data_IF_188322618732
#
_entry.id   IF_188322618732
#
_cell.length_a   1.000
_cell.length_b   1.000
_cell.length_c   1.000
_cell.angle_alpha   90.00
_cell.angle_beta   90.00
_cell.angle_gamma   90.00
#
_symmetry.space_group_name_H-M   'P 1'
#
loop_
_entity.id
_entity.type
_entity.pdbx_description
1 polymer ?
#
# COMPACT_ATOMS: atom_id res chain seq x y z
N UNK A 1 -37.34 5.41 -17.24
CA UNK A 1 -36.52 3.70 -17.13
C UNK A 1 -35.46 4.18 -17.41
N UNK A 2 -34.47 3.78 -17.01
CA UNK A 2 -32.72 3.79 -17.19
C UNK A 2 -32.22 3.20 -16.03
N UNK A 3 -31.77 1.79 -15.67
CA UNK A 3 -31.25 1.22 -15.08
C UNK A 3 -30.05 1.33 -14.94
N UNK A 4 -29.03 0.99 -13.90
CA UNK A 4 -27.88 0.03 -13.68
C UNK A 4 -26.67 0.38 -14.26
N UNK A 5 -25.44 0.64 -13.93
CA UNK A 5 -24.46 0.03 -13.91
C UNK A 5 -23.77 0.09 -12.04
N UNK A 6 -23.79 -0.81 -11.67
CA UNK A 6 -23.15 -0.93 -10.33
C UNK A 6 -21.63 -1.45 -10.95
N UNK A 7 -20.62 -0.48 -10.82
CA UNK A 7 -19.55 -0.92 -11.30
C UNK A 7 -18.98 -1.37 -9.28
N UNK A 8 -18.33 -2.98 -9.36
CA UNK A 8 -18.02 -3.50 -7.96
C UNK A 8 -16.60 -3.36 -7.93
N UNK A 9 -16.28 -2.20 -6.96
CA UNK A 9 -14.50 -2.31 -6.62
C UNK A 9 -14.80 -2.61 -4.89
N UNK A 10 -14.01 -3.79 -4.93
CA UNK A 10 -14.11 -4.76 -3.55
C UNK A 10 -12.56 -3.49 -2.79
N UNK A 11 -13.06 -3.55 -1.74
CA UNK A 11 -11.96 -3.26 -0.72
C UNK A 11 -11.49 -1.61 -0.01
N UNK A 12 -12.80 -0.62 -0.33
CA UNK A 12 -12.74 0.46 0.94
C UNK A 12 -14.39 0.26 1.65
N UNK A 13 -14.41 0.18 2.72
CA UNK A 13 -15.20 0.61 3.35
C UNK A 13 -14.94 1.80 4.45
N UNK A 14 -15.12 2.70 3.76
CA UNK A 14 -15.70 4.18 4.22
C UNK A 14 -16.80 4.17 4.47
N UNK A 15 -17.16 4.58 5.41
CA UNK A 15 -19.28 4.92 5.42
C UNK A 15 -19.71 5.80 4.56
N UNK A 16 -20.38 5.33 3.45
CA UNK A 16 -21.03 5.92 2.68
C UNK A 16 -22.23 6.57 3.07
N UNK A 17 -21.69 8.19 3.81
CA UNK A 17 -22.80 9.04 4.05
C UNK A 17 -23.15 9.22 2.63
N UNK A 18 -24.24 9.28 2.73
CA UNK A 18 -25.44 10.32 0.88
C UNK A 18 -24.89 11.44 0.86
N UNK A 19 -23.60 11.78 0.34
CA UNK A 19 -22.79 13.11 -0.02
C UNK A 19 -23.98 13.87 -1.19
N UNK A 20 -24.50 13.16 -1.98
CA UNK A 20 -25.02 13.78 -3.27
C UNK A 20 -26.64 14.32 -3.24
N UNK A 21 -27.00 13.68 -2.12
CA UNK A 21 -28.65 13.97 -2.28
C UNK A 21 -29.27 15.04 -1.66
N UNK A 22 -28.27 15.77 -0.81
CA UNK A 22 -28.71 16.97 0.19
C UNK A 22 -28.40 17.92 -0.41
N UNK A 23 -27.37 18.16 -1.29
CA UNK A 23 -26.99 19.68 -1.71
C UNK A 23 -27.60 20.42 -2.49
N UNK A 24 -28.31 20.35 -3.01
CA UNK A 24 -28.95 21.16 -4.21
C UNK A 24 -30.56 21.06 -3.57
N UNK A 25 -30.45 20.54 -2.53
CA UNK A 25 -32.19 21.14 -1.45
C UNK A 25 -32.04 21.87 0.04
N UNK A 26 -30.50 21.89 0.74
CA UNK A 26 -30.20 22.51 1.35
C UNK A 26 -30.67 23.92 1.15
N UNK A 27 -31.11 24.95 1.87
CA UNK A 27 -31.63 26.43 1.97
C UNK A 27 -29.86 26.96 2.42
N UNK A 28 -29.06 28.43 1.74
CA UNK A 28 -28.12 28.62 1.86
C UNK A 28 -27.96 29.37 3.14
N UNK A 29 -26.86 28.78 3.68
CA UNK A 29 -26.22 29.12 5.26
C UNK A 29 -25.76 30.03 5.12
N UNK A 30 -26.09 31.12 5.50
CA UNK A 30 -26.03 32.56 5.29
C UNK A 30 -24.86 33.14 6.28
N UNK A 31 -23.57 33.56 6.05
CA UNK A 31 -22.89 34.28 7.43
C UNK A 31 -23.61 35.13 7.96
N UNK A 32 -23.57 34.97 9.31
CA UNK A 32 -24.55 35.62 10.59
C UNK A 32 -23.82 36.96 10.28
N UNK A 33 -22.59 37.45 10.21
CA UNK A 33 -21.57 38.53 10.26
C UNK A 33 -21.66 39.07 9.04
N UNK A 34 -22.42 39.37 7.53
CA UNK A 34 -22.60 40.46 6.69
C UNK A 34 -23.21 41.80 7.40
N UNK A 35 -22.60 42.62 7.21
CA UNK A 35 -23.90 44.34 7.43
C UNK A 35 -24.79 44.30 6.61
N UNK A 36 -24.70 43.87 5.01
CA UNK A 36 -26.03 43.53 4.37
C UNK A 36 -27.29 42.79 5.27
N UNK A 37 -27.03 42.20 6.28
CA UNK A 37 -28.51 41.15 6.60
C UNK A 37 -29.13 41.53 7.58
N UNK A 38 -28.94 43.11 8.29
CA UNK A 38 -29.64 43.40 9.45
C UNK A 38 -31.25 44.23 9.47
N UNK A 39 -31.55 43.67 7.93
CA UNK A 39 -32.85 43.75 7.45
C UNK A 39 -33.85 43.08 7.83
N UNK A 40 -33.39 41.93 8.23
CA UNK A 40 -34.37 41.00 9.08
C UNK A 40 -34.63 40.75 10.35
N UNK A 41 -33.87 42.19 11.44
CA UNK A 41 -34.07 41.66 12.82
C UNK A 41 -35.97 42.04 13.42
N UNK A 42 -36.47 42.90 12.52
CA UNK A 42 -37.99 42.63 13.07
C UNK A 42 -39.11 41.52 12.52
N UNK A 43 -38.37 40.42 11.65
CA UNK A 43 -39.18 39.41 11.55
C UNK A 43 -38.67 38.03 12.08
N UNK A 44 -37.44 37.97 13.13
CA UNK A 44 -37.23 36.50 13.92
C UNK A 44 -37.50 37.45 15.40
N UNK A 45 -38.43 36.32 16.37
CA UNK A 45 -38.54 36.80 17.27
C UNK A 45 -37.42 36.59 18.33
N UNK A 46 -37.39 37.52 19.18
CA UNK A 46 -36.52 37.83 20.13
C UNK A 46 -35.72 36.74 20.42
N UNK A 47 -34.50 36.06 20.30
CA UNK A 47 -33.45 35.62 20.38
C UNK A 47 -32.36 36.16 21.65
N UNK A 48 -32.97 37.17 22.61
CA UNK A 48 -32.49 37.67 23.60
C UNK A 48 -31.40 36.89 24.86
N UNK A 49 -31.19 35.75 24.51
CA UNK A 49 -30.36 34.87 25.69
C UNK A 49 -29.40 34.15 25.07
N UNK A 50 -29.08 34.26 23.67
CA UNK A 50 -27.83 32.93 23.13
C UNK A 50 -26.89 33.62 22.89
N UNK A 51 -25.67 32.95 23.26
CA UNK A 51 -24.26 33.32 23.12
C UNK A 51 -23.96 33.01 21.73
N UNK A 52 -24.18 33.64 20.74
CA UNK A 52 -23.65 33.51 19.00
C UNK A 52 -21.99 32.63 19.40
N UNK A 53 -21.76 31.73 18.79
CA UNK A 53 -20.43 30.88 18.53
C UNK A 53 -19.99 32.62 17.35
N UNK A 54 -18.57 32.97 17.33
CA UNK A 54 -18.24 33.94 16.53
C UNK A 54 -17.86 33.73 15.34
N UNK A 55 -18.61 32.34 14.67
CA UNK A 55 -18.68 32.31 13.20
C UNK A 55 -19.68 32.04 12.44
N UNK A 56 -21.06 32.23 13.54
CA UNK A 56 -22.11 32.64 12.61
C UNK A 56 -22.80 31.69 11.66
N UNK A 57 -22.52 30.43 11.92
CA UNK A 57 -23.30 29.28 11.17
C UNK A 57 -24.28 28.28 11.77
N UNK A 58 -25.94 28.45 11.58
CA UNK A 58 -26.70 27.80 12.27
C UNK A 58 -28.24 27.53 11.60
N UNK A 59 -28.78 26.98 11.55
CA UNK A 59 -30.11 26.74 10.74
C UNK A 59 -30.98 26.68 12.32
N UNK A 60 -32.12 27.37 11.72
CA UNK A 60 -33.46 27.18 12.58
C UNK A 60 -34.67 26.86 12.21
N UNK A 61 -35.40 25.78 13.13
CA UNK A 61 -36.70 25.35 12.93
C UNK A 61 -37.53 25.53 14.23
N UNK A 62 -39.40 26.06 13.64
CA UNK A 62 -39.75 26.21 14.51
C UNK A 62 -40.82 25.16 14.81
N UNK A 63 -40.92 24.25 14.58
CA UNK A 63 -41.70 22.91 14.97
C UNK A 63 -41.78 20.98 14.59
N UNK A 64 -40.53 21.18 14.01
CA UNK A 64 -40.22 19.33 14.08
C UNK A 64 -39.15 18.83 14.50
N UNK A 65 -39.11 18.27 15.69
CA UNK A 65 -38.07 17.41 16.04
C UNK A 65 -37.63 16.21 15.03
N UNK A 66 -37.08 16.49 14.04
CA UNK A 66 -36.40 15.46 13.40
C UNK A 66 -34.78 16.04 13.20
N UNK A 67 -34.04 15.10 13.62
CA UNK A 67 -32.51 14.82 13.97
C UNK A 67 -31.61 14.72 13.04
N UNK A 68 -32.00 15.93 11.74
CA UNK A 68 -31.57 15.43 10.76
C UNK A 68 -29.68 16.42 10.88
N UNK A 69 -28.89 15.81 11.09
CA UNK A 69 -27.51 16.15 11.39
C UNK A 69 -26.87 16.69 9.96
N UNK A 70 -27.24 17.94 9.04
CA UNK A 70 -26.32 18.30 8.29
C UNK A 70 -25.31 19.10 8.33
N UNK A 71 -24.03 18.07 8.53
CA UNK A 71 -23.07 19.10 8.40
C UNK A 71 -22.56 19.82 7.24
N UNK A 72 -22.60 21.22 7.18
CA UNK A 72 -22.35 21.80 5.43
C UNK A 72 -20.89 21.19 5.17
N UNK A 73 -20.96 20.44 3.82
CA UNK A 73 -19.68 19.82 3.46
C UNK A 73 -18.52 21.05 2.92
N UNK A 74 -19.10 22.20 2.73
CA UNK A 74 -18.19 23.28 2.81
C UNK A 74 -17.58 23.70 3.89
N UNK A 75 -17.94 23.39 5.39
CA UNK A 75 -17.83 24.32 6.18
C UNK A 75 -16.66 23.23 7.03
N UNK A 76 -16.95 21.44 7.12
CA UNK A 76 -16.28 20.50 6.97
C UNK A 76 -15.03 20.62 6.59
N UNK A 77 -15.15 20.78 5.04
CA UNK A 77 -13.69 20.67 4.05
C UNK A 77 -13.20 22.17 3.90
N UNK A 78 -13.23 23.02 5.01
CA UNK A 78 -12.93 24.46 5.00
C UNK A 78 -11.75 23.90 6.29
N UNK A 79 -12.30 23.28 7.44
CA UNK A 79 -11.55 23.17 8.88
C UNK A 79 -11.25 22.24 9.39
N UNK A 80 -11.25 20.59 8.80
CA UNK A 80 -10.43 19.79 8.36
C UNK A 80 -9.07 19.73 7.93
N UNK A 81 -7.97 19.80 8.25
CA UNK A 81 -7.00 19.80 8.01
C UNK A 81 -6.73 18.04 7.45
N UNK A 82 -6.29 17.88 6.70
CA UNK A 82 -5.67 16.32 6.34
C UNK A 82 -4.79 16.76 4.97
N UNK A 83 -3.48 17.01 5.65
CA UNK A 83 -2.19 16.56 4.76
C UNK A 83 -1.40 15.70 4.69
N UNK A 84 -0.61 14.99 3.74
CA UNK A 84 0.22 13.77 3.77
C UNK A 84 1.71 14.78 2.94
N UNK A 85 2.53 15.22 3.38
CA UNK A 85 3.85 14.88 2.91
C UNK A 85 4.36 14.24 2.52
N UNK A 86 4.65 13.80 0.96
CA UNK A 86 5.29 12.33 0.92
C UNK A 86 6.71 12.54 0.15
N UNK A 87 8.00 12.60 0.31
CA UNK A 87 9.37 12.68 -0.18
C UNK A 87 9.77 11.17 -0.28
N UNK A 88 9.70 11.03 -1.50
CA UNK A 88 10.38 9.94 -2.90
C UNK A 88 11.71 9.92 -3.34
N UNK A 89 12.93 8.94 -2.82
CA UNK A 89 14.08 8.83 -3.66
C UNK A 89 14.01 7.58 -4.46
N UNK A 90 14.34 7.03 -5.50
CA UNK A 90 14.93 6.13 -6.08
C UNK A 90 15.75 6.01 -6.93
N UNK A 91 16.98 5.26 -6.64
CA UNK A 91 17.91 5.24 -7.31
C UNK A 91 17.92 3.50 -8.07
N UNK A 92 18.65 3.45 -9.34
CA UNK A 92 18.98 2.21 -9.74
C UNK A 92 19.95 2.40 -10.47
N UNK A 93 21.05 1.20 -10.33
CA UNK A 93 22.47 0.69 -10.64
C UNK A 93 22.65 -0.30 -11.59
N UNK A 94 22.89 -0.16 -13.05
CA UNK A 94 23.31 -1.49 -13.53
C UNK A 94 24.71 -1.78 -14.59
N UNK A 95 25.52 -2.65 -14.25
CA UNK A 95 26.42 -2.96 -15.49
C UNK A 95 26.27 -4.38 -16.16
N UNK A 96 26.43 -4.33 -16.91
CA UNK A 96 26.82 -5.70 -18.43
C UNK A 96 27.96 -5.38 -18.88
N UNK A 97 28.47 -6.86 -18.45
CA UNK A 97 30.18 -7.40 -18.74
C UNK A 97 30.36 -8.32 -19.62
N UNK A 98 30.60 -8.39 -20.91
CA UNK A 98 30.91 -9.84 -21.46
C UNK A 98 32.18 -10.17 -21.11
N UNK A 99 32.19 -11.36 -20.65
CA UNK A 99 33.30 -12.44 -19.41
C UNK A 99 34.23 -12.61 -20.95
N UNK A 100 33.95 -13.11 -22.08
CA UNK A 100 34.60 -14.06 -22.81
C UNK A 100 35.15 -12.80 -23.44
N UNK A 101 34.61 -11.61 -23.99
CA UNK A 101 35.41 -10.24 -24.43
C UNK A 101 36.60 -9.56 -23.47
N UNK A 102 36.44 -9.91 -22.49
CA UNK A 102 37.32 -9.65 -21.14
C UNK A 102 39.12 -10.60 -21.19
N UNK A 103 38.00 -11.82 -21.61
CA UNK A 103 39.75 -12.88 -21.46
C UNK A 103 40.28 -12.87 -23.01
N UNK A 104 39.62 -11.85 -24.08
CA UNK A 104 40.36 -11.94 -25.40
C UNK A 104 39.53 -13.06 -26.30
N UNK A 105 38.36 -13.86 -25.86
CA UNK A 105 38.10 -14.56 -26.51
C UNK A 105 36.87 -14.21 -27.15
N UNK A 106 36.99 -13.74 -28.59
CA UNK A 106 35.87 -13.10 -29.49
C UNK A 106 35.44 -14.38 -30.25
N UNK A 107 34.08 -14.50 -30.16
CA UNK A 107 33.43 -14.94 -30.70
C UNK A 107 32.12 -14.66 -31.37
N UNK A 108 31.55 -14.67 -32.94
CA UNK A 108 29.99 -14.61 -33.12
C UNK A 108 29.36 -14.85 -32.61
N UNK A 109 29.37 -16.31 -32.24
CA UNK A 109 28.38 -17.08 -31.74
C UNK A 109 28.32 -17.13 -30.39
N UNK A 110 29.12 -17.38 -29.55
CA UNK A 110 29.36 -17.54 -28.39
C UNK A 110 29.05 -16.12 -27.43
N UNK A 111 28.55 -16.25 -26.71
CA UNK A 111 28.72 -14.93 -25.52
C UNK A 111 28.36 -15.06 -24.17
N UNK A 112 29.08 -14.38 -22.71
CA UNK A 112 29.00 -15.05 -21.65
C UNK A 112 28.93 -13.31 -21.16
N UNK A 113 27.56 -13.42 -20.58
CA UNK A 113 27.51 -11.64 -20.09
C UNK A 113 27.21 -12.29 -18.33
N UNK A 114 28.19 -11.41 -17.72
CA UNK A 114 27.74 -11.26 -16.56
C UNK A 114 27.24 -9.64 -15.80
N UNK A 115 25.63 -9.75 -15.11
CA UNK A 115 25.06 -8.80 -15.63
C UNK A 115 24.77 -8.34 -13.79
N UNK A 116 25.05 -7.35 -12.90
CA UNK A 116 24.97 -6.70 -11.93
C UNK A 116 23.55 -5.74 -12.23
N UNK A 117 22.66 -5.76 -10.81
CA UNK A 117 21.54 -4.78 -11.20
C UNK A 117 20.97 -4.52 -8.95
N UNK A 118 21.55 -3.15 -9.14
CA UNK A 118 21.22 -2.89 -7.89
C UNK A 118 20.01 -1.40 -8.10
N UNK A 119 18.94 -1.19 -7.17
CA UNK A 119 17.85 -0.63 -6.73
C UNK A 119 17.55 -0.42 -5.52
N UNK A 120 17.66 0.84 -5.19
CA UNK A 120 17.01 1.52 -4.03
C UNK A 120 16.35 2.48 -3.97
N UNK A 121 14.71 2.30 -3.17
CA UNK A 121 13.90 2.64 -3.37
C UNK A 121 13.65 3.13 -1.69
N UNK A 122 13.25 4.72 -1.27
CA UNK A 122 13.06 5.27 0.07
C UNK A 122 11.40 6.23 -0.01
N UNK A 123 10.81 5.99 0.71
CA UNK A 123 9.13 7.25 0.64
C UNK A 123 9.30 7.53 2.78
N UNK A 124 9.38 8.56 2.15
CA UNK A 124 9.05 9.02 4.21
C UNK A 124 7.73 10.38 3.62
N UNK A 125 6.65 9.74 4.48
CA UNK A 125 5.58 9.96 4.57
C UNK A 125 5.55 10.64 5.64
N UNK A 126 5.32 12.17 5.97
CA UNK A 126 4.42 12.71 6.65
C UNK A 126 3.12 13.52 6.69
N UNK A 127 2.24 12.33 7.71
CA UNK A 127 0.96 12.91 8.28
C UNK A 127 0.34 13.94 9.30
N UNK A 128 -0.38 14.77 8.71
CA UNK A 128 -1.00 15.37 9.52
C UNK A 128 -2.43 15.78 9.44
N UNK A 129 -3.20 15.18 10.24
CA UNK A 129 -4.54 15.44 10.51
C UNK A 129 -5.07 16.25 11.80
N UNK A 130 -6.16 17.41 11.47
CA UNK A 130 -6.77 17.84 12.44
C UNK A 130 -7.80 18.35 12.74
N UNK A 131 -8.67 17.67 13.43
CA UNK A 131 -10.35 17.64 13.53
C UNK A 131 -10.40 18.95 14.65
N UNK A 132 -10.82 19.84 14.60
CA UNK A 132 -11.63 20.10 15.49
C UNK A 132 -13.09 20.03 16.44
N UNK A 133 -12.98 20.17 17.43
CA UNK A 133 -14.19 19.50 18.45
C UNK A 133 -15.63 19.81 17.32
N UNK A 134 -16.04 20.97 17.25
CA UNK A 134 -17.53 21.23 16.69
C UNK A 134 -17.46 20.81 15.10
N UNK A 135 -16.90 19.56 15.06
CA UNK A 135 -16.72 18.56 13.74
C UNK A 135 -17.63 17.27 13.81
N UNK A 136 -17.38 16.79 15.21
CA UNK A 136 -17.24 15.94 16.06
C UNK A 136 -19.17 15.95 16.54
N UNK A 137 -19.63 17.14 16.64
CA UNK A 137 -20.86 17.23 17.89
C UNK A 137 -22.21 17.38 16.69
N UNK A 138 -22.74 16.17 16.76
CA UNK A 138 -24.13 15.82 15.60
C UNK A 138 -25.44 16.19 16.39
N UNK A 139 -25.25 16.03 18.34
CA UNK A 139 -25.98 16.37 18.86
C UNK A 139 -25.65 17.53 19.78
N UNK A 140 -26.41 18.31 19.96
CA UNK A 140 -26.86 19.15 21.30
C UNK A 140 -25.91 19.78 22.37
N UNK A 141 -25.29 20.86 22.81
CA UNK A 141 -24.54 21.49 23.18
C UNK A 141 -23.55 20.41 24.17
N UNK A 142 -22.55 19.79 23.68
CA UNK A 142 -21.43 19.15 24.43
C UNK A 142 -20.55 20.56 24.66
N UNK A 143 -19.55 19.76 25.76
CA UNK A 143 -18.49 21.02 25.88
C UNK A 143 -17.52 21.16 24.65
N UNK A 144 -16.49 21.94 23.70
CA UNK A 144 -15.95 22.09 23.03
C UNK A 144 -14.58 21.18 23.21
N UNK A 145 -14.60 19.94 23.44
CA UNK A 145 -14.37 18.94 24.03
C UNK A 145 -13.38 17.93 22.60
N UNK A 146 -12.73 17.09 22.65
CA UNK A 146 -11.98 15.99 22.01
C UNK A 146 -11.81 16.60 20.41
N UNK A 147 -11.39 17.89 20.30
CA UNK A 147 -10.34 18.21 19.13
C UNK A 147 -9.04 17.30 19.10
N UNK A 148 -8.82 16.71 17.71
CA UNK A 148 -7.93 15.84 17.41
C UNK A 148 -6.67 16.21 16.26
N UNK A 149 -5.77 16.36 17.07
CA UNK A 149 -4.29 16.20 16.22
C UNK A 149 -3.67 15.12 15.88
N UNK A 150 -3.38 14.46 15.07
CA UNK A 150 -2.47 13.25 14.43
C UNK A 150 -1.71 14.00 13.81
N UNK A 151 -0.42 13.19 14.10
CA UNK A 151 0.69 13.67 13.51
C UNK A 151 1.51 12.05 13.05
N UNK A 152 1.84 11.76 12.38
CA UNK A 152 2.54 10.62 11.83
C UNK A 152 3.63 10.35 11.04
N UNK A 153 4.57 9.31 10.71
CA UNK A 153 5.79 8.89 9.87
C UNK A 153 5.64 8.50 9.58
N UNK A 154 5.60 7.52 8.45
CA UNK A 154 5.84 6.08 7.77
C UNK A 154 7.08 6.40 6.54
N UNK A 155 7.69 5.48 6.88
CA UNK A 155 8.79 5.34 6.27
C UNK A 155 9.14 3.65 5.57
N UNK A 156 9.13 3.77 4.34
CA UNK A 156 9.04 2.72 3.88
C UNK A 156 10.68 3.12 2.85
N UNK A 157 11.14 1.36 2.86
CA UNK A 157 12.76 1.08 2.15
C UNK A 157 12.80 0.13 1.32
N UNK A 158 13.25 -0.10 0.83
CA UNK A 158 12.55 -1.17 -0.58
C UNK A 158 14.42 -1.01 -1.15
N UNK A 159 15.39 -2.20 -1.07
CA UNK A 159 16.53 -2.82 -1.66
C UNK A 159 16.44 -3.50 -2.42
N UNK A 160 17.31 -3.63 -3.46
CA UNK A 160 17.50 -5.02 -4.21
C UNK A 160 18.79 -5.05 -4.60
N UNK A 161 19.19 -6.13 -4.58
CA UNK A 161 20.41 -6.48 -5.25
C UNK A 161 20.06 -8.21 -6.29
N UNK A 162 20.71 -8.06 -7.60
CA UNK A 162 20.35 -9.51 -8.58
C UNK A 162 21.94 -9.63 -9.31
N UNK A 163 22.58 -10.30 -9.18
CA UNK A 163 23.57 -11.22 -9.91
C UNK A 163 23.15 -12.10 -11.16
N UNK A 164 23.49 -12.30 -12.07
CA UNK A 164 22.99 -12.98 -13.04
C UNK A 164 24.44 -13.52 -14.25
N UNK A 165 24.45 -14.30 -14.67
CA UNK A 165 25.51 -14.30 -15.68
C UNK A 165 24.43 -15.53 -16.68
N UNK A 166 25.15 -14.72 -17.53
CA UNK A 166 24.09 -15.56 -19.29
C UNK A 166 24.78 -15.92 -19.73
N UNK A 167 24.69 -17.16 -20.29
CA UNK A 167 25.42 -17.80 -21.17
C UNK A 167 24.57 -17.65 -23.01
N UNK A 168 25.41 -17.24 -24.04
CA UNK A 168 24.12 -17.19 -25.33
C UNK A 168 25.35 -17.88 -25.88
N UNK A 169 24.87 -19.28 -26.38
CA UNK A 169 25.42 -19.87 -27.41
C UNK A 169 24.94 -20.38 -28.72
N UNK A 170 25.31 -20.29 -30.39
CA UNK A 170 24.79 -20.90 -31.45
C UNK A 170 25.92 -22.24 -31.97
N UNK A 171 25.61 -23.00 -32.31
CA UNK A 171 25.94 -24.11 -32.82
C UNK A 171 25.17 -25.17 -33.92
N UNK A 172 25.53 -24.38 -34.91
CA UNK A 172 24.89 -24.90 -36.46
C UNK A 172 23.06 -23.93 -36.25
N UNK A 173 22.28 -25.18 -36.37
CA UNK A 173 20.97 -24.81 -35.57
C UNK A 173 20.17 -24.55 -34.65
N UNK A 174 21.57 -25.14 -33.54
CA UNK A 174 20.99 -25.25 -31.98
C UNK A 174 21.43 -23.77 -31.62
N UNK A 175 20.71 -22.95 -30.73
CA UNK A 175 20.24 -21.82 -29.44
C UNK A 175 20.18 -22.04 -28.38
N UNK A 176 20.82 -21.83 -27.51
CA UNK A 176 21.31 -22.23 -26.40
C UNK A 176 21.21 -21.17 -25.79
N UNK A 177 20.25 -20.92 -24.11
CA UNK A 177 20.61 -19.82 -23.54
C UNK A 177 20.62 -19.90 -21.98
N UNK A 178 21.65 -20.15 -21.45
CA UNK A 178 21.49 -20.96 -20.35
C UNK A 178 22.17 -19.46 -19.18
N UNK A 179 20.69 -19.07 -18.23
CA UNK A 179 21.49 -17.47 -17.12
C UNK A 179 21.15 -18.76 -16.01
N UNK A 180 21.70 -18.10 -15.00
CA UNK A 180 21.74 -18.54 -13.18
C UNK A 180 22.33 -17.37 -12.89
N UNK A 181 20.87 -17.12 -11.92
CA UNK A 181 21.15 -15.93 -10.73
C UNK A 181 20.54 -15.70 -9.17
N UNK A 182 21.28 -15.05 -8.82
CA UNK A 182 20.77 -14.94 -7.47
C UNK A 182 20.45 -13.21 -7.12
N UNK A 183 19.28 -13.81 -6.50
CA UNK A 183 18.54 -11.85 -6.01
C UNK A 183 18.29 -12.01 -4.26
N UNK A 184 18.49 -10.52 -4.01
CA UNK A 184 18.33 -10.70 -2.70
C UNK A 184 17.53 -9.33 -2.40
N UNK A 185 16.29 -9.65 -1.86
CA UNK A 185 15.23 -8.47 -1.73
C UNK A 185 15.06 -7.89 0.17
N UNK A 186 15.24 -6.59 0.10
CA UNK A 186 15.12 -6.08 1.99
C UNK A 186 14.01 -5.18 1.75
N UNK A 187 13.02 -5.49 2.07
CA UNK A 187 11.78 -4.17 2.80
C UNK A 187 11.90 -4.31 4.02
N UNK A 188 12.06 -3.09 4.51
CA UNK A 188 11.68 -2.29 5.80
C UNK A 188 10.62 -1.15 6.16
N UNK A 189 9.90 -1.78 6.83
CA UNK A 189 8.89 -0.26 7.11
C UNK A 189 8.87 -0.08 8.82
N UNK A 190 9.07 1.46 8.65
CA UNK A 190 8.64 2.06 10.17
C UNK A 190 7.57 2.98 10.21
N UNK A 191 6.62 3.09 11.40
CA UNK A 191 5.68 3.45 11.25
C UNK A 191 5.86 4.10 12.95
N UNK A 192 5.46 5.90 12.90
CA UNK A 192 5.14 6.43 14.38
C UNK A 192 3.70 6.62 13.84
N UNK A 193 2.94 7.10 15.18
CA UNK A 193 1.50 7.52 15.11
C UNK A 193 1.83 8.52 15.98
N UNK A 194 1.47 9.50 16.30
CA UNK A 194 1.29 10.37 17.35
C UNK A 194 -0.48 11.51 17.64
N UNK A 195 -1.02 11.34 18.37
CA UNK A 195 -2.32 12.29 18.48
C UNK A 195 -2.50 12.62 20.21
N UNK A 196 -2.80 13.97 19.71
CA UNK A 196 -3.21 14.74 21.04
C UNK A 196 -4.83 14.53 20.92
N UNK A 197 -5.18 14.91 22.11
CA UNK A 197 -6.85 15.57 22.37
C UNK A 197 -7.25 16.42 23.66
N UNK A 198 -7.78 17.05 23.05
CA UNK A 198 -8.80 18.25 24.58
C UNK A 198 -7.37 19.69 24.36
N UNK A 199 -7.54 20.25 23.02
CA UNK A 199 -6.68 21.31 23.07
C UNK A 199 -7.15 22.24 23.89
N UNK A 200 -6.64 23.38 24.21
CA UNK A 200 -6.96 24.54 24.68
C UNK A 200 -6.75 25.25 23.87
N UNK A 201 -7.95 26.53 23.87
CA UNK A 201 -7.80 27.55 22.47
C UNK A 201 -6.79 28.85 23.47
N UNK A 202 -6.13 29.75 22.63
CA UNK A 202 -6.07 29.31 20.91
C UNK A 202 -5.38 28.22 20.68
N UNK A 203 -5.36 27.99 19.14
CA UNK A 203 -5.13 26.55 19.30
C UNK A 203 -3.65 27.00 18.72
N UNK A 204 -2.80 26.15 19.18
CA UNK A 204 -1.01 25.98 18.71
C UNK A 204 -1.01 24.15 18.49
N UNK A 205 -1.13 24.64 17.19
CA UNK A 205 -0.78 22.27 17.02
C UNK A 205 0.51 22.22 16.95
N UNK A 206 0.64 21.62 18.33
CA UNK A 206 1.68 20.81 18.45
C UNK A 206 1.35 19.60 19.23
N UNK A 207 1.74 18.31 19.69
CA UNK A 207 1.06 17.08 19.91
C UNK A 207 1.44 17.72 22.00
N UNK A 208 2.69 18.43 21.96
CA UNK A 208 2.51 18.81 23.42
C UNK A 208 1.40 19.49 24.23
N UNK A 209 0.49 20.35 22.86
CA UNK A 209 0.26 21.33 23.69
C UNK A 209 -1.65 20.70 23.78
N UNK A 210 -1.58 19.46 23.55
CA UNK A 210 -2.94 18.89 24.23
C UNK A 210 -3.08 18.25 25.71
N UNK A 211 -3.77 18.22 26.23
CA UNK A 211 -4.06 17.43 27.60
C UNK A 211 -3.81 16.40 27.79
N UNK A 212 -4.34 15.58 26.86
CA UNK A 212 -3.90 14.10 26.59
C UNK A 212 -3.24 13.56 25.36
N UNK A 213 -2.10 12.80 25.25
CA UNK A 213 -1.13 12.39 24.53
C UNK A 213 -0.93 11.00 24.47
N UNK A 214 -1.16 10.41 23.11
CA UNK A 214 -0.58 9.21 23.03
C UNK A 214 0.25 9.34 21.35
N UNK A 215 0.52 7.84 21.95
CA UNK A 215 1.71 7.46 20.58
C UNK A 215 2.01 5.64 20.16
N UNK A 216 1.98 5.52 18.94
CA UNK A 216 2.23 3.93 18.98
C UNK A 216 3.49 3.93 17.79
N UNK A 217 4.04 2.92 17.72
CA UNK A 217 5.08 3.01 16.55
C UNK A 217 5.32 1.36 16.00
N UNK A 218 5.40 1.14 15.27
CA UNK A 218 5.83 -0.23 14.47
C UNK A 218 7.04 -0.36 13.64
N UNK A 219 7.48 -1.37 13.71
CA UNK A 219 9.13 -1.66 12.46
C UNK A 219 8.57 -2.85 12.02
N UNK A 220 8.62 -3.20 10.61
CA UNK A 220 8.96 -4.66 10.30
C UNK A 220 10.17 -4.91 8.98
N UNK A 221 10.32 -6.03 9.15
CA UNK A 221 11.71 -5.89 8.12
C UNK A 221 10.78 -7.69 7.52
N UNK A 222 11.35 -7.54 5.66
CA UNK A 222 11.02 -8.36 5.25
C UNK A 222 12.41 -8.32 4.30
N UNK A 223 12.59 -10.09 4.10
CA UNK A 223 13.55 -10.17 2.75
C UNK A 223 13.30 -11.64 2.39
N UNK A 224 13.60 -11.31 1.36
CA UNK A 224 13.63 -12.44 0.13
C UNK A 224 14.89 -12.93 -0.67
N UNK A 225 15.05 -14.15 -0.44
CA UNK A 225 16.50 -14.64 -1.03
C UNK A 225 15.80 -15.75 -2.21
N UNK A 226 16.52 -15.66 -3.52
CA UNK A 226 16.04 -16.28 -4.17
C UNK A 226 17.27 -17.10 -5.53
N UNK A 227 17.43 -17.91 -6.00
CA UNK A 227 18.82 -18.40 -6.71
C UNK A 227 17.72 -18.79 -8.40
N UNK A 228 17.87 -18.67 -9.25
CA UNK A 228 17.17 -19.03 -10.17
C UNK A 228 18.12 -19.61 -11.56
N UNK A 229 17.68 -20.69 -11.98
CA UNK A 229 18.32 -21.25 -13.21
C UNK A 229 17.41 -21.19 -14.38
N UNK A 230 17.88 -21.01 -15.58
CA UNK A 230 16.88 -20.90 -16.48
C UNK A 230 17.49 -21.58 -17.80
N UNK A 231 16.90 -22.25 -18.94
CA UNK A 231 17.18 -22.93 -19.46
C UNK A 231 16.47 -22.42 -21.02
N UNK A 232 16.81 -21.47 -21.90
CA UNK A 232 15.89 -21.63 -23.13
C UNK A 232 16.68 -22.65 -24.30
N UNK A 233 16.22 -23.31 -25.10
CA UNK A 233 16.70 -23.97 -26.06
C UNK A 233 15.86 -23.84 -27.50
N UNK A 234 16.54 -23.84 -28.32
CA UNK A 234 15.79 -23.39 -29.92
C UNK A 234 16.73 -24.37 -31.00
N UNK A 235 15.85 -25.07 -31.17
CA UNK A 235 16.49 -25.80 -32.57
C UNK A 235 15.64 -25.49 -33.63
N UNK A 236 16.28 -24.68 -34.73
CA UNK A 236 15.69 -24.01 -36.20
C UNK A 236 14.67 -23.40 -35.89
N UNK A 237 14.60 -22.90 -35.29
CA UNK A 237 13.50 -21.86 -34.47
C UNK A 237 12.02 -22.46 -34.79
N UNK A 238 12.21 -24.20 -34.63
CA UNK A 238 10.50 -24.80 -34.48
C UNK A 238 10.69 -25.15 -33.25
N UNK A 239 11.52 -25.68 -32.94
CA UNK A 239 11.43 -26.76 -31.29
C UNK A 239 11.88 -25.63 -30.74
N UNK A 240 10.71 -25.84 -29.50
CA UNK A 240 11.21 -24.28 -28.62
C UNK A 240 11.01 -25.12 -26.48
N UNK A 241 12.51 -24.92 -26.24
CA UNK A 241 12.05 -25.77 -25.34
C UNK A 241 12.50 -24.32 -23.80
N UNK A 242 11.52 -24.14 -22.86
CA UNK A 242 11.97 -23.55 -21.82
C UNK A 242 11.81 -23.90 -20.07
N UNK A 243 13.16 -23.80 -19.50
CA UNK A 243 12.97 -24.60 -18.21
C UNK A 243 13.37 -23.63 -17.52
N UNK A 244 12.48 -23.45 -16.21
CA UNK A 244 12.95 -22.67 -15.26
C UNK A 244 13.26 -23.35 -13.76
N UNK A 245 14.12 -23.24 -12.95
CA UNK A 245 14.44 -23.74 -11.49
C UNK A 245 14.16 -22.54 -10.52
N UNK A 246 13.92 -22.00 -9.68
CA UNK A 246 13.61 -20.95 -8.52
C UNK A 246 13.89 -21.52 -7.63
N UNK A 247 14.42 -20.94 -6.67
CA UNK A 247 14.62 -21.82 -5.38
C UNK A 247 14.32 -20.31 -4.50
N UNK A 248 13.39 -19.93 -3.29
CA UNK A 248 13.13 -18.80 -2.96
C UNK A 248 13.15 -18.99 -1.44
N UNK A 249 14.14 -18.12 -0.47
CA UNK A 249 13.84 -18.15 0.66
C UNK A 249 12.85 -16.69 1.35
N UNK A 250 11.72 -16.83 2.42
CA UNK A 250 11.54 -15.46 2.55
C UNK A 250 11.40 -15.75 4.14
N UNK A 251 11.81 -14.18 4.75
CA UNK A 251 12.43 -14.11 6.05
C UNK A 251 10.97 -14.21 6.85
N UNK A 252 9.62 -14.35 6.26
CA UNK A 252 8.02 -14.65 6.84
C UNK A 252 7.96 -16.18 7.11
N UNK A 253 8.90 -17.00 6.85
CA UNK A 253 8.60 -18.14 7.10
C UNK A 253 9.55 -18.72 8.20
N UNK A 254 9.01 -19.90 8.83
CA UNK A 254 10.02 -20.15 10.18
C UNK A 254 11.67 -21.01 9.05
N UNK A 255 12.43 -20.91 9.87
CA UNK A 255 13.55 -21.26 9.33
C UNK A 255 13.91 -22.68 9.05
N UNK A 256 12.79 -23.81 9.11
CA UNK A 256 12.71 -25.47 8.26
C UNK A 256 12.03 -24.98 6.87
N UNK A 257 11.07 -24.24 6.96
CA UNK A 257 10.08 -24.00 5.71
C UNK A 257 10.49 -23.15 4.64
N UNK A 258 11.19 -21.79 5.39
CA UNK A 258 11.32 -20.60 4.58
C UNK A 258 11.96 -21.01 2.99
N UNK A 259 12.73 -22.10 2.36
CA UNK A 259 12.93 -22.60 1.16
C UNK A 259 12.21 -23.32 0.61
N UNK A 260 11.67 -23.16 -0.46
CA UNK A 260 10.60 -23.62 -1.49
C UNK A 260 11.43 -23.32 -2.84
N UNK A 261 11.44 -24.89 -3.72
CA UNK A 261 11.38 -24.92 -5.15
C UNK A 261 10.51 -25.00 -5.83
N UNK A 262 10.38 -24.09 -6.96
CA UNK A 262 9.54 -23.80 -8.22
C UNK A 262 10.12 -24.20 -9.07
N UNK A 263 10.03 -25.41 -9.86
CA UNK A 263 9.89 -25.62 -11.31
C UNK A 263 9.21 -24.87 -12.06
N UNK A 264 9.16 -24.90 -13.58
CA UNK A 264 8.60 -24.78 -14.60
C UNK A 264 9.39 -25.17 -15.85
N UNK A 265 8.29 -25.88 -16.79
CA UNK A 265 8.93 -26.27 -17.97
C UNK A 265 7.60 -25.81 -19.31
N UNK A 266 7.95 -25.54 -20.54
CA UNK A 266 7.17 -25.02 -21.54
C UNK A 266 8.25 -25.37 -22.76
N UNK A 267 7.34 -26.25 -23.46
CA UNK A 267 7.28 -26.65 -24.91
C UNK A 267 6.75 -25.80 -25.98
N UNK A 268 7.24 -25.72 -27.12
CA UNK A 268 6.64 -24.85 -28.10
C UNK A 268 7.19 -25.52 -29.39
N UNK A 269 6.34 -25.37 -30.44
CA UNK A 269 6.54 -25.75 -31.75
C UNK A 269 5.73 -25.37 -32.84
N UNK A 270 6.51 -24.72 -33.85
CA UNK A 270 6.21 -24.05 -35.11
C UNK A 270 5.71 -24.73 -36.22
N UNK A 271 4.48 -24.97 -35.76
CA UNK A 271 4.27 -26.00 -36.99
C UNK A 271 4.64 -25.36 -38.47
N UNK A 272 4.01 -24.15 -38.35
CA UNK A 272 4.54 -23.20 -39.59
C UNK A 272 5.88 -23.59 -40.78
N UNK A 273 6.90 -23.92 -39.50
CA UNK A 273 8.04 -23.88 -40.81
C UNK A 273 8.28 -25.75 -40.82
N UNK A 274 7.35 -26.35 -40.51
CA UNK A 274 7.28 -27.83 -41.11
C UNK A 274 6.99 -28.01 -42.38
N UNK A 275 8.00 -28.44 -43.07
CA UNK A 275 8.08 -28.76 -44.83
C UNK A 275 6.94 -29.73 -45.17
N UNK A 276 5.89 -30.24 -44.51
CA UNK A 276 5.18 -31.00 -44.23
C UNK A 276 3.39 -30.05 -44.21
N UNK A 277 3.87 -28.99 -43.75
CA UNK A 277 2.64 -28.23 -43.25
C UNK A 277 1.67 -27.69 -44.61
N UNK A 278 0.47 -28.34 -44.62
CA UNK A 278 0.00 -28.11 -46.39
C UNK A 278 -0.55 -26.51 -46.67
N UNK A 279 -0.55 -25.82 -45.88
CA UNK A 279 -1.04 -24.65 -46.25
C UNK A 279 -0.10 -23.19 -46.19
N UNK A 280 -0.79 -22.66 -47.12
CA UNK A 280 0.14 -21.80 -47.60
C UNK A 280 0.55 -20.28 -46.46
N UNK A 281 1.83 -20.33 -47.10
CA UNK A 281 2.21 -18.59 -45.72
C UNK A 281 0.91 -17.89 -45.76
N UNK A 282 0.18 -17.28 -46.88
CA UNK A 282 -0.52 -16.51 -47.41
C UNK A 282 -1.99 -16.70 -46.48
N UNK A 283 -2.10 -17.71 -46.16
CA UNK A 283 -3.46 -18.16 -45.65
C UNK A 283 -3.26 -17.98 -43.99
N UNK A 284 -1.92 -18.67 -43.57
CA UNK A 284 -1.61 -19.08 -42.19
C UNK A 284 0.11 -18.46 -42.18
N UNK A 285 -0.35 -17.37 -41.63
CA UNK A 285 1.34 -16.18 -41.33
C UNK A 285 2.21 -17.29 -40.52
N UNK A 286 1.60 -17.60 -39.69
CA UNK A 286 2.29 -18.61 -38.20
C UNK A 286 1.66 -19.28 -37.68
N UNK A 287 2.00 -20.32 -36.70
CA UNK A 287 0.96 -21.61 -36.50
C UNK A 287 1.99 -22.35 -35.47
N UNK A 288 2.10 -21.64 -34.06
CA UNK A 288 3.06 -22.28 -33.13
C UNK A 288 1.63 -23.12 -32.00
N UNK A 289 2.44 -24.31 -31.91
CA UNK A 289 1.52 -25.11 -30.33
C UNK A 289 2.52 -24.70 -29.61
N UNK A 290 1.71 -24.20 -28.21
CA UNK A 290 2.72 -24.52 -26.72
C UNK A 290 1.99 -24.98 -25.58
N UNK A 291 2.90 -25.68 -25.17
CA UNK A 291 2.24 -26.39 -23.88
C UNK A 291 3.64 -26.04 -22.91
N UNK A 292 3.22 -26.11 -21.58
CA UNK A 292 3.65 -25.28 -20.19
C UNK A 292 3.02 -25.88 -18.75
N UNK A 293 3.81 -26.19 -17.98
CA UNK A 293 3.34 -26.93 -16.44
C UNK A 293 4.55 -26.05 -15.70
N UNK A 294 3.90 -25.46 -14.60
CA UNK A 294 5.31 -25.24 -13.26
C UNK A 294 4.49 -24.75 -11.72
N UNK A 295 5.27 -24.97 -10.87
CA UNK A 295 4.57 -24.65 -9.71
C UNK A 295 4.99 -23.15 -9.41
N UNK A 296 4.10 -22.65 -8.46
CA UNK A 296 4.39 -21.24 -8.08
C UNK A 296 4.26 -21.45 -6.46
N UNK A 297 5.17 -20.00 -5.74
CA UNK A 297 5.03 -19.94 -4.31
C UNK A 297 4.38 -18.78 -4.36
N UNK A 298 3.62 -18.66 -3.10
CA UNK A 298 2.84 -17.33 -2.26
C UNK A 298 3.34 -17.38 -0.98
N UNK A 299 3.88 -15.85 -0.31
CA UNK A 299 4.68 -16.00 0.40
C UNK A 299 4.24 -14.28 1.29
N UNK A 300 2.90 -14.17 0.41
CA UNK A 300 1.86 -13.02 0.89
C UNK A 300 0.93 -13.26 2.42
N UNK A 301 2.21 -13.61 3.56
CA UNK A 301 1.21 -13.50 5.03
C UNK A 301 2.20 -12.36 5.63
N UNK A 302 1.70 -11.97 7.28
CA UNK A 302 2.20 -11.15 7.98
C UNK A 302 3.62 -11.37 8.13
N UNK A 303 4.55 -10.68 8.55
CA UNK A 303 5.95 -10.43 8.86
C UNK A 303 5.68 -11.05 10.63
N UNK A 304 7.11 -11.81 11.04
CA UNK A 304 7.05 -12.85 12.23
C UNK A 304 5.92 -13.45 12.61
N UNK A 305 4.82 -14.11 11.52
CA UNK A 305 3.81 -15.07 12.35
C UNK A 305 4.11 -16.35 12.73
N UNK A 306 5.26 -16.55 12.94
CA UNK A 306 5.73 -18.04 13.04
C UNK A 306 6.69 -17.57 14.51
N UNK A 307 6.73 -16.70 15.14
CA UNK A 307 6.94 -16.55 16.16
C UNK A 307 6.06 -15.60 17.69
N UNK A 308 6.43 -16.57 18.44
CA UNK A 308 5.74 -16.21 19.48
C UNK A 308 6.16 -14.82 19.89
N UNK A 309 4.66 -13.56 20.11
CA UNK A 309 5.10 -12.10 20.20
C UNK A 309 4.62 -12.20 21.88
N UNK A 310 5.67 -11.46 22.56
CA UNK A 310 5.02 -10.75 23.85
C UNK A 310 4.60 -9.50 23.80
N UNK A 311 3.09 -9.67 24.01
CA UNK A 311 2.58 -8.51 23.92
C UNK A 311 2.11 -7.76 25.04
N UNK A 312 2.40 -6.60 25.51
CA UNK A 312 2.57 -5.66 26.32
C UNK A 312 0.88 -5.32 26.76
N UNK A 313 -0.23 -5.46 25.70
CA UNK A 313 -1.71 -5.14 25.56
C UNK A 313 -2.13 -5.04 26.77
N UNK A 314 -2.15 -4.45 27.79
CA UNK A 314 -2.43 -3.72 28.64
C UNK A 314 -2.71 -4.91 30.26
N UNK A 315 -2.22 -5.62 29.56
CA UNK A 315 -1.51 -6.72 30.48
C UNK A 315 -1.64 -6.20 32.08
N UNK A 316 -2.64 -5.80 33.26
CA UNK A 316 -1.89 -5.11 34.04
C UNK A 316 -2.27 -6.05 35.35
N UNK A 317 -1.23 -5.74 36.31
CA UNK A 317 -0.98 -6.68 37.29
C UNK A 317 -1.27 -5.89 38.51
N UNK A 318 -1.40 -5.82 39.67
CA UNK A 318 -1.61 -4.90 40.92
C UNK A 318 -0.21 -5.53 41.67
N UNK A 319 0.65 -5.14 41.59
CA UNK A 319 1.85 -5.15 42.91
C UNK A 319 1.89 -3.70 43.63
N UNK A 320 1.72 -3.99 45.20
CA UNK A 320 1.64 -3.37 45.91
C UNK A 320 0.32 -1.61 46.16
N UNK A 321 -0.97 -2.67 45.45
CA UNK A 321 -2.15 -1.79 44.78
C UNK A 321 -1.44 -0.59 44.20
N UNK A 322 -1.06 -0.46 43.62
CA UNK A 322 -0.19 -0.04 42.20
C UNK A 322 -0.30 -0.86 40.89
N UNK A 323 -1.51 -0.52 39.88
CA UNK A 323 -1.20 -0.90 38.48
C UNK A 323 0.03 -0.95 37.52
N UNK A 324 0.52 -2.16 37.64
CA UNK A 324 1.69 -2.12 36.95
C UNK A 324 1.48 -2.82 35.50
N UNK A 325 2.09 -2.63 34.00
CA UNK A 325 1.66 -3.15 32.71
C UNK A 325 2.91 -4.01 32.51
N UNK A 326 2.40 -4.80 32.37
CA UNK A 326 3.14 -6.33 31.93
C UNK A 326 3.37 -6.68 30.73
N UNK A 327 3.67 -7.43 30.16
CA UNK A 327 3.64 -8.15 28.91
C UNK A 327 3.81 -9.84 28.87
N UNK A 328 3.04 -10.67 28.09
CA UNK A 328 2.87 -12.33 28.34
C UNK A 328 2.78 -12.29 26.76
N UNK A 329 3.48 -13.54 26.64
CA UNK A 329 3.39 -14.18 25.28
C UNK A 329 1.79 -14.81 25.42
N UNK A 330 0.87 -14.21 23.99
CA UNK A 330 -0.88 -14.37 24.02
C UNK A 330 -1.15 -15.06 22.62
N UNK A 331 -0.35 -15.08 21.87
CA UNK A 331 -0.40 -15.57 20.41
C UNK A 331 0.21 -17.12 20.39
N UNK A 332 -1.28 -17.85 19.63
CA UNK A 332 -0.49 -19.21 19.52
C UNK A 332 0.33 -19.48 18.04
N UNK A 333 1.65 -19.94 18.23
CA UNK A 333 2.17 -19.67 17.54
C UNK A 333 2.12 -21.56 15.63
N UNK A 334 1.91 -21.51 14.88
CA UNK A 334 2.17 -21.69 14.13
C UNK A 334 3.77 -22.09 13.17
N UNK A 335 4.29 -22.97 13.12
CA UNK A 335 5.45 -22.99 12.86
C UNK A 335 5.57 -23.61 11.18
N UNK A 336 4.58 -24.34 10.76
CA UNK A 336 4.06 -24.76 9.48
C UNK A 336 3.14 -23.73 8.88
N UNK A 337 3.25 -22.59 8.40
CA UNK A 337 2.11 -21.64 7.82
C UNK A 337 2.72 -21.56 6.22
N UNK A 338 2.69 -22.51 5.40
CA UNK A 338 3.21 -23.17 4.02
C UNK A 338 1.73 -22.76 3.34
#
# INVERSE_FOLDING_TARGET
>A
GLSNASEYVQGLYGDVTNVLRGTLLMQPTIKAYDKSTWVLDDKVGAANGYRYDAYGYGVYYDGVHGDISASNPLLVNNLLQRNTLVDRFVGTASADVDLLGMVGIKSKNHGLHYNVNLSYSKTEAKDKTWIPSWIQSNRVYLAKENERLTKGSRNYSDALVENTITYDGKIGKHNINLLAGMTYEEENTNLLTGWGINFTEPYFLQLQNAKNTYSESYEFKHSLASYVGRLNYNYDEKYLLSAVVRRDGSSRLSKNIRWATFPSVSLGWRFDKEKFFPISRDIVNMFKIRASYGELGNENIGEYQYMASMNRNNMTYSFGNSPVTGSAVSTFVNNDIA
#
